data_IF_295337409089
#
_entry.id   IF_295337409089
#
_cell.length_a   1.000
_cell.length_b   1.000
_cell.length_c   1.000
_cell.angle_alpha   90.00
_cell.angle_beta   90.00
_cell.angle_gamma   90.00
#
_symmetry.space_group_name_H-M   'P 1'
#
loop_
_entity.id
_entity.type
_entity.pdbx_description
1 polymer ?
#
# COMPACT_ATOMS: atom_id res chain seq x y z
N UNK A 1 9.28 7.68 -9.38
CA UNK A 1 9.20 6.14 -8.36
C UNK A 1 8.12 6.34 -7.09
N UNK A 2 7.45 5.27 -7.27
CA UNK A 2 6.23 5.28 -6.29
C UNK A 2 6.99 4.85 -5.26
N UNK A 3 7.65 3.73 -4.91
CA UNK A 3 8.25 3.18 -3.94
C UNK A 3 9.47 1.83 -4.05
N UNK A 4 10.02 1.76 -3.16
CA UNK A 4 10.85 0.54 -3.36
C UNK A 4 10.65 -0.57 -1.99
N UNK A 5 11.04 -2.10 -2.22
CA UNK A 5 11.08 -2.71 -1.33
C UNK A 5 12.21 -3.83 -1.74
N UNK A 6 12.59 -4.33 0.15
CA UNK A 6 13.53 -5.47 -0.06
C UNK A 6 12.34 -6.89 -0.24
N UNK A 7 12.15 -7.69 -0.31
CA UNK A 7 11.40 -8.99 -0.55
C UNK A 7 11.45 -9.71 0.79
N UNK A 8 10.70 -10.23 1.11
CA UNK A 8 11.08 -11.14 2.05
C UNK A 8 12.00 -12.48 2.32
N UNK A 9 13.08 -12.66 3.13
CA UNK A 9 14.43 -13.18 3.53
C UNK A 9 15.27 -12.43 1.92
N UNK A 10 15.19 -11.61 1.67
CA UNK A 10 16.38 -10.82 0.73
C UNK A 10 16.76 -9.86 1.85
N UNK A 11 18.36 -9.24 1.36
CA UNK A 11 19.23 -8.45 2.25
C UNK A 11 19.14 -7.13 1.60
N UNK A 12 18.73 -6.32 2.04
CA UNK A 12 19.36 -4.53 1.76
C UNK A 12 20.83 -4.38 1.30
N UNK A 13 20.98 -4.56 -0.15
CA UNK A 13 22.88 -4.60 -0.71
C UNK A 13 23.13 -3.07 -1.01
N UNK A 14 22.39 -2.69 -1.52
CA UNK A 14 22.11 -1.06 -2.09
C UNK A 14 21.78 0.09 -0.96
N UNK A 15 22.52 1.27 -1.28
CA UNK A 15 22.38 2.13 -0.23
C UNK A 15 21.93 3.29 -0.78
N UNK A 16 21.74 4.49 -0.52
CA UNK A 16 21.66 5.86 -0.97
C UNK A 16 22.32 7.02 -0.55
N UNK A 17 23.24 6.46 0.71
CA UNK A 17 24.44 6.95 1.21
C UNK A 17 25.47 7.00 0.29
N UNK A 18 25.95 8.21 -0.11
CA UNK A 18 26.83 9.08 -0.99
C UNK A 18 26.09 8.49 -2.39
N UNK A 19 25.40 8.45 -2.59
CA UNK A 19 24.50 8.27 -3.98
C UNK A 19 23.70 9.27 -4.39
N UNK A 20 22.89 10.57 -3.37
CA UNK A 20 21.36 10.88 -3.78
C UNK A 20 21.80 12.26 -4.29
N UNK A 21 23.40 12.90 -4.55
CA UNK A 21 23.10 14.03 -5.19
C UNK A 21 22.86 14.17 -6.51
N UNK A 22 21.95 13.55 -6.97
CA UNK A 22 21.51 13.89 -8.28
C UNK A 22 19.67 14.35 -7.82
N UNK A 23 19.55 13.79 -6.28
CA UNK A 23 18.20 14.63 -5.52
C UNK A 23 16.70 14.11 -7.05
N UNK A 24 17.01 12.63 -7.27
CA UNK A 24 16.40 11.73 -7.63
C UNK A 24 14.73 11.61 -7.10
N UNK A 25 14.24 11.48 -7.47
CA UNK A 25 12.41 10.94 -6.67
C UNK A 25 12.21 10.02 -5.44
N UNK A 26 13.09 8.54 -6.05
CA UNK A 26 13.36 7.70 -5.26
C UNK A 26 14.19 7.43 -4.12
N UNK A 27 13.96 6.12 -3.47
CA UNK A 27 14.99 5.62 -2.84
C UNK A 27 16.05 6.88 -1.92
N UNK A 28 15.43 7.85 -1.22
CA UNK A 28 16.32 8.79 -1.04
C UNK A 28 17.08 9.85 -1.96
N UNK A 29 17.15 10.34 -3.06
CA UNK A 29 17.64 11.01 -4.21
C UNK A 29 18.35 9.58 -4.98
N UNK A 30 18.78 8.28 -4.20
CA UNK A 30 19.45 7.54 -5.26
C UNK A 30 18.85 7.09 -6.37
N UNK A 31 17.43 6.63 -6.88
CA UNK A 31 16.65 6.27 -8.04
C UNK A 31 15.75 7.15 -8.15
N UNK A 32 16.04 7.40 -9.77
CA UNK A 32 14.75 7.88 -10.30
C UNK A 32 14.33 7.27 -12.03
N UNK A 33 12.88 7.91 -12.35
CA UNK A 33 13.21 7.41 -14.16
C UNK A 33 13.50 8.34 -14.84
N UNK A 34 14.53 9.56 -14.71
CA UNK A 34 15.25 10.31 -15.50
C UNK A 34 15.95 9.35 -16.25
N UNK A 35 16.28 10.05 -17.36
CA UNK A 35 17.03 9.52 -18.39
C UNK A 35 18.23 10.45 -18.82
N UNK A 36 19.74 9.90 -18.82
CA UNK A 36 20.79 10.45 -18.99
C UNK A 36 20.52 11.75 -20.38
N UNK A 37 20.15 11.33 -21.31
CA UNK A 37 19.83 12.18 -22.71
C UNK A 37 18.72 13.65 -22.00
N UNK A 38 17.68 12.64 -20.84
CA UNK A 38 16.81 14.23 -20.18
C UNK A 38 17.78 14.97 -19.52
N UNK A 39 18.57 14.13 -18.66
CA UNK A 39 18.75 15.20 -17.37
C UNK A 39 19.98 16.17 -18.08
N UNK A 40 20.94 15.31 -18.97
CA UNK A 40 22.07 16.12 -19.37
C UNK A 40 22.10 17.12 -20.70
N UNK A 41 21.29 16.57 -21.45
CA UNK A 41 21.16 16.72 -22.65
C UNK A 41 19.26 17.74 -23.46
N UNK A 42 18.75 17.46 -22.52
CA UNK A 42 17.26 18.06 -22.55
C UNK A 42 16.83 17.36 -23.57
N UNK A 43 16.62 16.02 -23.37
CA UNK A 43 16.16 14.94 -24.42
C UNK A 43 14.90 15.16 -23.54
N UNK A 44 13.77 14.39 -24.40
CA UNK A 44 12.48 13.40 -23.75
C UNK A 44 12.64 12.46 -22.69
N UNK A 45 12.07 12.57 -21.46
CA UNK A 45 11.66 11.69 -20.28
C UNK A 45 11.28 9.99 -21.08
N UNK A 46 11.60 9.26 -20.63
CA UNK A 46 10.40 8.15 -20.61
C UNK A 46 9.03 8.55 -20.16
N UNK A 47 7.90 8.25 -21.02
CA UNK A 47 6.89 8.80 -20.08
C UNK A 47 6.03 7.62 -18.91
N UNK A 48 6.05 8.87 -17.78
CA UNK A 48 5.64 8.31 -17.03
C UNK A 48 4.80 6.93 -16.38
N UNK A 49 4.01 7.44 -17.79
CA UNK A 49 2.75 5.97 -17.99
C UNK A 49 3.27 4.97 -18.23
N UNK A 50 4.47 4.55 -18.81
CA UNK A 50 4.89 3.41 -19.32
C UNK A 50 5.45 2.77 -18.25
N UNK A 51 6.20 3.32 -17.11
CA UNK A 51 6.99 2.91 -16.04
C UNK A 51 6.77 1.52 -15.60
N UNK A 52 7.27 0.63 -15.30
CA UNK A 52 7.02 -0.85 -14.86
C UNK A 52 7.73 -0.86 -13.56
N UNK A 53 6.89 -1.79 -12.58
CA UNK A 53 7.57 -2.04 -11.57
C UNK A 53 8.69 -3.46 -11.78
N UNK A 54 9.91 -3.04 -11.43
CA UNK A 54 11.35 -3.93 -11.13
C UNK A 54 11.56 -4.50 -10.69
N UNK A 55 11.88 -6.02 -10.70
CA UNK A 55 12.57 -6.10 -9.54
C UNK A 55 13.59 -6.55 -10.24
N UNK A 56 15.01 -6.38 -9.16
CA UNK A 56 16.06 -6.27 -9.39
C UNK A 56 16.88 -7.77 -8.80
N UNK A 57 17.49 -8.54 -9.27
CA UNK A 57 18.00 -10.09 -8.74
C UNK A 57 19.37 -10.36 -9.12
N UNK A 58 20.16 -10.35 -7.48
CA UNK A 58 21.23 -10.23 -7.60
C UNK A 58 21.95 -11.59 -7.87
N UNK A 59 22.85 -11.22 -8.75
CA UNK A 59 24.18 -13.05 -8.95
C UNK A 59 25.06 -13.12 -7.52
N UNK A 60 25.44 -14.22 -7.42
CA UNK A 60 26.48 -14.31 -6.39
C UNK A 60 27.96 -13.62 -6.50
N UNK A 61 27.98 -12.41 -5.77
CA UNK A 61 29.53 -12.07 -5.90
C UNK A 61 30.30 -11.99 -4.80
N UNK A 62 31.19 -11.88 -4.68
CA UNK A 62 31.89 -11.96 -3.41
C UNK A 62 32.82 -10.60 -3.20
N UNK A 63 33.00 -10.12 -1.88
CA UNK A 63 33.66 -8.77 -1.81
C UNK A 63 34.55 -8.15 -2.87
N UNK A 64 35.33 -8.77 -3.57
CA UNK A 64 36.33 -8.21 -4.58
C UNK A 64 35.45 -7.76 -6.08
N UNK A 65 34.13 -8.17 -6.01
CA UNK A 65 33.59 -8.00 -6.93
C UNK A 65 33.68 -9.38 -8.16
N UNK A 66 34.03 -10.39 -7.81
CA UNK A 66 34.02 -11.70 -8.56
C UNK A 66 32.87 -12.51 -8.99
N UNK A 67 32.52 -12.94 -9.77
CA UNK A 67 31.44 -13.47 -9.90
C UNK A 67 31.38 -14.82 -11.13
N UNK A 68 30.26 -15.49 -11.37
CA UNK A 68 30.87 -16.58 -12.45
C UNK A 68 29.88 -16.03 -13.51
N UNK A 69 30.27 -15.77 -14.74
CA UNK A 69 29.71 -15.80 -16.21
C UNK A 69 28.58 -16.99 -16.60
N UNK A 70 28.72 -17.65 -15.57
CA UNK A 70 27.51 -18.47 -15.70
C UNK A 70 26.40 -18.79 -15.14
N UNK A 71 26.65 -17.68 -13.81
CA UNK A 71 25.36 -17.41 -13.28
C UNK A 71 24.48 -17.30 -13.85
N UNK A 72 23.02 -17.53 -13.80
CA UNK A 72 21.97 -17.09 -14.62
C UNK A 72 21.60 -16.00 -13.96
N UNK A 73 21.69 -15.43 -13.43
CA UNK A 73 21.47 -13.91 -12.66
C UNK A 73 22.10 -12.90 -13.28
N UNK A 74 23.47 -13.20 -13.72
CA UNK A 74 24.25 -12.51 -14.76
C UNK A 74 23.73 -11.99 -16.24
N UNK A 75 23.99 -10.74 -16.57
CA UNK A 75 23.28 -10.55 -17.50
C UNK A 75 24.32 -9.94 -18.41
N UNK A 76 24.11 -9.83 -19.89
CA UNK A 76 24.67 -8.79 -20.84
C UNK A 76 24.54 -7.57 -20.51
N UNK A 77 25.31 -6.52 -20.77
CA UNK A 77 25.12 -5.19 -20.46
C UNK A 77 25.81 -4.13 -20.99
N UNK A 78 25.26 -3.22 -21.26
CA UNK A 78 25.87 -2.02 -22.50
C UNK A 78 26.80 -1.11 -21.27
N UNK A 79 27.73 -1.46 -21.76
CA UNK A 79 29.15 -0.59 -20.41
C UNK A 79 29.08 0.70 -21.50
N UNK A 80 29.09 1.77 -20.44
CA UNK A 80 29.46 3.45 -20.91
C UNK A 80 30.31 3.76 -20.33
N UNK A 81 31.04 4.79 -20.64
CA UNK A 81 32.58 5.37 -19.70
C UNK A 81 32.36 7.02 -19.81
N UNK A 82 32.36 7.63 -18.87
CA UNK A 82 32.84 8.77 -18.46
C UNK A 82 34.18 9.20 -18.98
N UNK A 83 34.51 10.43 -19.97
CA UNK A 83 36.10 10.53 -19.96
C UNK A 83 37.12 10.17 -20.75
N UNK A 84 36.37 8.95 -21.25
CA UNK A 84 37.36 7.92 -22.06
C UNK A 84 38.30 8.74 -22.75
N UNK A 85 38.30 9.80 -22.92
CA UNK A 85 39.11 10.42 -24.00
C UNK A 85 40.20 11.00 -23.71
N UNK A 86 40.27 10.71 -22.32
CA UNK A 86 41.22 11.03 -21.52
C UNK A 86 42.18 9.90 -21.34
N UNK A 87 43.98 9.97 -21.15
CA UNK A 87 44.42 9.11 -20.79
C UNK A 87 43.99 8.73 -19.50
N UNK A 88 44.11 7.50 -18.75
CA UNK A 88 43.91 6.84 -18.17
C UNK A 88 44.14 7.04 -16.46
N UNK A 89 43.00 7.71 -16.12
CA UNK A 89 42.99 8.01 -14.85
C UNK A 89 44.48 7.19 -13.53
N UNK A 90 44.17 5.97 -13.65
CA UNK A 90 45.09 5.23 -13.03
C UNK A 90 45.65 4.06 -14.06
N UNK A 91 46.80 3.82 -14.14
CA UNK A 91 47.20 2.55 -14.95
C UNK A 91 46.57 0.90 -14.97
N UNK A 92 45.76 0.48 -13.93
CA UNK A 92 45.03 0.17 -13.90
C UNK A 92 43.37 -0.24 -14.85
N UNK A 93 43.54 0.99 -15.43
CA UNK A 93 41.87 1.00 -15.98
C UNK A 93 42.57 1.46 -17.41
N UNK A 94 43.87 1.17 -18.09
CA UNK A 94 43.66 1.15 -19.33
C UNK A 94 43.36 -0.06 -20.13
N UNK A 95 43.46 -1.23 -19.46
CA UNK A 95 42.45 -2.67 -20.39
C UNK A 95 41.34 -2.38 -20.55
N UNK A 96 40.48 -1.65 -19.77
CA UNK A 96 39.11 -1.39 -19.90
C UNK A 96 38.45 -0.04 -20.55
N UNK A 97 39.61 1.01 -20.99
CA UNK A 97 39.05 2.08 -21.70
C UNK A 97 38.98 1.40 -23.39
N UNK A 98 38.43 0.72 -23.72
CA UNK A 98 38.32 0.54 -25.68
C UNK A 98 37.95 1.49 -26.48
N UNK A 99 36.92 2.49 -25.97
CA UNK A 99 36.58 3.59 -27.05
C UNK A 99 37.08 4.67 -26.69
N UNK A 100 37.91 5.75 -27.13
CA UNK A 100 38.62 7.01 -26.43
C UNK A 100 37.43 8.17 -27.26
N UNK A 101 36.49 7.86 -27.36
CA UNK A 101 35.57 9.17 -27.67
C UNK A 101 35.16 9.76 -26.61
N UNK A 102 35.29 11.51 -26.57
CA UNK A 102 35.09 12.12 -25.65
C UNK A 102 33.09 11.66 -25.44
N UNK A 103 32.92 11.97 -23.98
CA UNK A 103 31.68 12.17 -23.59
C UNK A 103 31.19 11.08 -22.57
N UNK A 104 30.58 10.43 -22.83
CA UNK A 104 29.83 9.15 -22.15
C UNK A 104 29.58 7.53 -23.30
N UNK A 105 30.19 7.73 -23.87
CA UNK A 105 30.86 6.76 -24.90
C UNK A 105 30.53 4.93 -24.36
N UNK A 106 29.80 4.88 -25.07
CA UNK A 106 29.82 2.77 -25.39
C UNK A 106 31.33 2.53 -25.43
N UNK A 107 31.56 1.27 -24.65
CA UNK A 107 32.71 0.69 -24.69
C UNK A 107 32.64 -0.53 -24.99
N UNK A 108 31.47 -1.77 -24.20
CA UNK A 108 31.47 -2.62 -24.91
C UNK A 108 29.70 -3.18 -24.41
N UNK A 109 29.37 -4.31 -25.13
CA UNK A 109 28.67 -5.66 -24.49
C UNK A 109 28.88 -6.77 -24.44
N UNK A 110 28.72 -6.70 -23.07
CA UNK A 110 29.35 -8.22 -22.58
C UNK A 110 28.78 -8.38 -21.25
N UNK A 111 28.87 -10.00 -20.97
CA UNK A 111 27.91 -10.49 -19.93
C UNK A 111 28.69 -10.12 -18.33
N UNK A 112 28.67 -8.91 -17.62
CA UNK A 112 29.36 -7.90 -16.79
C UNK A 112 28.44 -7.48 -15.98
N UNK A 113 27.44 -8.04 -15.46
CA UNK A 113 26.41 -7.24 -14.92
C UNK A 113 25.84 -8.28 -13.81
N UNK A 114 26.00 -8.29 -12.78
CA UNK A 114 26.24 -9.57 -12.35
C UNK A 114 24.85 -9.50 -11.47
N UNK A 115 23.73 -9.04 -12.08
CA UNK A 115 22.18 -8.98 -11.75
C UNK A 115 21.72 -8.68 -12.40
N UNK A 116 20.22 -9.51 -12.57
CA UNK A 116 19.51 -9.43 -14.18
C UNK A 116 18.28 -8.39 -13.46
N UNK A 117 17.66 -7.49 -14.05
CA UNK A 117 16.14 -6.76 -13.97
C UNK A 117 14.72 -7.82 -14.80
N UNK A 118 13.24 -7.70 -13.96
CA UNK A 118 13.08 -8.28 -14.20
C UNK A 118 11.44 -6.93 -14.19
N UNK A 119 10.46 -7.29 -15.40
CA UNK A 119 9.13 -6.65 -15.72
C UNK A 119 8.51 -7.07 -14.43
N UNK A 120 7.85 -7.22 -13.76
CA UNK A 120 6.54 -8.02 -13.00
C UNK A 120 5.69 -7.49 -12.66
N UNK A 121 5.13 -6.29 -13.56
CA UNK A 121 3.77 -6.03 -14.05
C UNK A 121 2.81 -7.07 -13.89
N UNK A 122 3.42 -8.39 -14.41
CA UNK A 122 2.59 -9.87 -14.33
C UNK A 122 3.34 -10.39 -13.34
N UNK A 123 3.41 -11.09 -12.01
CA UNK A 123 4.53 -11.42 -11.45
C UNK A 123 4.11 -13.00 -11.60
N UNK A 124 3.26 -13.53 -12.73
CA UNK A 124 3.48 -15.17 -13.03
C UNK A 124 3.91 -14.97 -14.23
N UNK A 125 4.41 -14.06 -14.86
CA UNK A 125 4.97 -14.05 -16.26
C UNK A 125 6.07 -13.13 -16.29
N UNK A 126 7.10 -12.88 -15.71
CA UNK A 126 8.19 -12.07 -15.14
C UNK A 126 9.35 -11.95 -16.39
N UNK A 127 9.58 -10.46 -16.79
CA UNK A 127 10.11 -10.59 -17.98
C UNK A 127 11.16 -9.76 -18.44
N UNK A 128 12.54 -10.77 -18.26
CA UNK A 128 13.76 -10.23 -17.93
C UNK A 128 14.13 -8.42 -19.10
N UNK A 129 14.69 -7.55 -18.59
CA UNK A 129 14.91 -6.35 -19.32
C UNK A 129 16.71 -6.00 -19.18
N UNK A 130 16.86 -5.39 -20.75
CA UNK A 130 18.15 -4.85 -20.93
C UNK A 130 18.47 -3.77 -19.50
N UNK A 131 19.95 -3.89 -19.50
CA UNK A 131 20.64 -3.34 -18.45
C UNK A 131 21.87 -2.91 -18.94
N UNK A 132 22.40 -1.70 -18.14
CA UNK A 132 22.84 -1.04 -19.07
C UNK A 132 24.09 -0.16 -17.90
N UNK A 133 25.22 0.15 -17.97
CA UNK A 133 26.17 0.68 -16.83
C UNK A 133 26.85 1.92 -16.99
N UNK A 134 27.28 2.25 -16.16
CA UNK A 134 28.23 3.71 -16.43
C UNK A 134 29.86 3.66 -15.38
N UNK A 135 30.88 3.87 -16.28
CA UNK A 135 31.89 3.64 -14.92
C UNK A 135 32.47 5.27 -15.32
N UNK A 136 33.60 5.91 -14.40
CA UNK A 136 34.07 7.31 -14.90
C UNK A 136 35.65 7.13 -14.97
N UNK A 137 36.08 7.74 -15.98
CA UNK A 137 37.71 7.61 -15.82
C UNK A 137 38.05 8.87 -15.42
N UNK A 138 38.41 9.05 -13.72
CA UNK A 138 39.06 9.84 -12.87
C UNK A 138 39.60 9.21 -11.42
N UNK A 139 40.51 9.52 -10.86
CA UNK A 139 41.29 9.34 -9.68
C UNK A 139 40.51 8.69 -9.02
N UNK A 140 39.15 8.98 -8.54
CA UNK A 140 38.38 8.17 -7.66
C UNK A 140 37.59 7.41 -8.30
N UNK A 141 37.58 6.53 -9.98
CA UNK A 141 36.89 5.89 -10.38
C UNK A 141 37.18 4.49 -10.03
N UNK A 142 36.50 3.33 -10.32
CA UNK A 142 36.56 1.91 -10.00
C UNK A 142 37.17 1.65 -11.57
N UNK A 143 36.54 1.30 -12.46
CA UNK A 143 36.44 0.89 -13.88
C UNK A 143 37.24 -0.51 -14.40
N UNK A 144 36.29 -1.33 -13.75
CA UNK A 144 36.57 -2.82 -13.97
C UNK A 144 36.06 -3.50 -14.83
N UNK A 145 35.15 -2.79 -15.48
CA UNK A 145 34.73 -3.44 -17.19
C UNK A 145 32.95 -4.17 -16.37
N UNK A 146 32.99 -4.06 -14.53
CA UNK A 146 31.86 -4.75 -14.43
C UNK A 146 31.28 -3.73 -13.48
N UNK A 147 29.86 -4.34 -13.48
CA UNK A 147 29.28 -3.24 -12.64
C UNK A 147 29.27 -4.08 -11.18
N UNK A 148 30.00 -3.07 -10.67
CA UNK A 148 29.97 -3.50 -8.62
C UNK A 148 30.31 -1.93 -8.34
N UNK A 149 29.07 -1.36 -7.81
CA UNK A 149 29.41 -0.04 -7.34
C UNK A 149 29.86 0.08 -5.71
N UNK A 150 30.64 1.50 -5.34
CA UNK A 150 31.58 1.36 -4.55
C UNK A 150 30.85 1.31 -3.07
N UNK A 151 31.87 1.35 -2.19
CA UNK A 151 31.04 1.23 -0.63
C UNK A 151 30.66 2.43 -0.57
N UNK A 152 29.66 2.33 0.43
CA UNK A 152 29.00 3.96 0.42
C UNK A 152 30.16 4.67 1.64
N UNK A 153 30.86 3.50 2.31
CA UNK A 153 32.18 4.16 3.24
C UNK A 153 33.02 4.80 2.44
N UNK A 154 33.51 5.01 1.45
CA UNK A 154 34.35 5.36 0.61
C UNK A 154 34.47 6.58 -0.31
N UNK A 155 32.81 5.64 -1.36
CA UNK A 155 32.37 6.75 -2.33
C UNK A 155 31.46 7.58 -2.13
N UNK A 156 31.31 8.81 -2.63
CA UNK A 156 30.03 9.42 -3.86
C UNK A 156 30.03 9.15 -4.82
N UNK A 157 29.35 8.24 -5.08
CA UNK A 157 28.60 7.63 -6.59
C UNK A 157 28.49 8.58 -7.39
N UNK A 158 28.08 10.11 -6.62
CA UNK A 158 27.17 11.18 -7.75
C UNK A 158 28.21 12.64 -8.35
N UNK A 159 29.48 12.35 -7.49
CA UNK A 159 30.65 13.17 -7.58
C UNK A 159 31.03 13.19 -9.34
N UNK A 160 31.41 14.57 -9.68
CA UNK A 160 32.01 14.65 -10.91
C UNK A 160 33.45 13.96 -10.60
N UNK A 161 34.33 13.81 -9.47
CA UNK A 161 35.00 12.69 -8.96
C UNK A 161 35.13 11.23 -8.30
N UNK A 162 34.06 11.01 -8.13
CA UNK A 162 33.80 9.48 -8.04
C UNK A 162 33.05 8.66 -8.60
N UNK A 163 33.54 7.13 -8.27
CA UNK A 163 32.93 6.01 -9.59
C UNK A 163 32.22 6.38 -10.35
N UNK A 164 30.81 6.71 -10.46
CA UNK A 164 29.88 6.81 -11.49
C UNK A 164 29.42 5.67 -11.64
N UNK A 165 29.48 5.07 -11.09
CA UNK A 165 28.99 3.35 -11.40
C UNK A 165 26.96 3.10 -11.29
N UNK A 166 26.71 3.94 -12.40
CA UNK A 166 25.50 4.06 -12.40
C UNK A 166 24.98 2.74 -13.02
N UNK A 167 23.91 2.71 -12.38
CA UNK A 167 22.98 1.75 -13.21
C UNK A 167 21.87 1.85 -13.72
N UNK A 168 21.30 1.33 -15.41
CA UNK A 168 20.19 1.46 -16.02
C UNK A 168 19.27 0.38 -16.56
N UNK A 169 17.80 0.89 -16.07
CA UNK A 169 17.07 -0.48 -16.82
C UNK A 169 16.31 0.31 -17.93
N UNK A 170 16.23 -0.57 -19.01
CA UNK A 170 15.68 -0.24 -20.32
C UNK A 170 14.08 -1.32 -20.65
N UNK A 171 13.17 -0.48 -20.86
CA UNK A 171 12.18 -1.06 -21.28
C UNK A 171 12.33 -1.82 -22.68
N UNK A 172 12.91 -2.67 -22.75
CA UNK A 172 13.54 -3.42 -23.84
C UNK A 172 13.73 -4.83 -23.21
N UNK A 173 13.11 -6.14 -24.08
CA UNK A 173 13.55 -7.34 -23.74
C UNK A 173 15.02 -7.57 -23.80
N UNK A 174 15.35 -8.39 -22.83
CA UNK A 174 16.68 -9.10 -22.68
C UNK A 174 16.97 -9.64 -23.52
N UNK A 175 18.62 -9.47 -24.26
CA UNK A 175 19.11 -10.11 -25.80
C UNK A 175 20.26 -10.25 -24.93
N UNK A 176 20.96 -11.29 -25.63
CA UNK A 176 22.47 -11.81 -25.60
C UNK A 176 23.23 -11.30 -27.09
N UNK A 177 22.36 -10.87 -27.88
CA UNK A 177 23.06 -10.40 -28.90
C UNK A 177 22.74 -8.17 -28.96
N UNK A 178 24.47 -7.68 -29.62
CA UNK A 178 24.27 -6.50 -29.35
C UNK A 178 23.47 -6.25 -30.28
N UNK A 179 22.67 -4.90 -29.60
CA UNK A 179 22.06 -3.74 -30.40
C UNK A 179 22.91 -2.54 -31.20
N UNK A 180 22.88 -2.51 -32.42
CA UNK A 180 23.79 -1.39 -32.88
C UNK A 180 23.25 0.67 -31.95
N UNK A 181 21.52 -0.08 -32.04
CA UNK A 181 21.14 1.47 -31.26
C UNK A 181 21.46 1.67 -30.25
N UNK A 182 21.85 0.78 -29.80
CA UNK A 182 22.75 1.00 -28.40
C UNK A 182 23.87 1.38 -27.73
N UNK A 183 24.62 1.85 -29.35
CA UNK A 183 25.84 2.45 -28.96
C UNK A 183 25.84 3.55 -29.46
N UNK A 184 26.42 4.28 -28.64
CA UNK A 184 26.36 5.52 -29.23
C UNK A 184 27.32 6.29 -27.45
N UNK A 185 26.97 7.53 -27.62
CA UNK A 185 27.06 8.62 -26.08
C UNK A 185 25.80 8.15 -25.48
N UNK A 186 26.07 7.93 -24.56
CA UNK A 186 24.86 7.63 -23.32
C UNK A 186 23.68 8.82 -23.38
N UNK A 187 24.63 10.00 -23.19
CA UNK A 187 23.75 11.60 -22.88
C UNK A 187 22.72 11.61 -24.19
N UNK A 188 22.84 11.33 -25.45
CA UNK A 188 22.66 11.64 -26.73
C UNK A 188 21.67 10.51 -27.34
N UNK A 189 21.48 8.89 -26.90
CA UNK A 189 21.13 7.90 -26.77
C UNK A 189 19.47 8.21 -27.12
N UNK A 190 18.55 8.29 -27.14
CA UNK A 190 17.33 8.41 -27.33
C UNK A 190 16.07 6.94 -26.99
N UNK A 191 16.69 6.46 -25.81
CA UNK A 191 16.71 5.34 -25.07
C UNK A 191 15.56 4.83 -24.19
N UNK A 192 14.54 3.79 -24.46
CA UNK A 192 13.61 3.80 -23.51
C UNK A 192 13.98 3.50 -21.69
N UNK A 193 15.09 4.49 -21.65
CA UNK A 193 15.74 4.00 -19.65
C UNK A 193 14.23 4.51 -18.99
N UNK A 194 14.03 3.33 -17.89
CA UNK A 194 12.89 3.30 -17.29
C UNK A 194 13.14 3.72 -15.85
N UNK A 195 14.57 3.49 -15.61
CA UNK A 195 15.19 3.53 -14.27
C UNK A 195 16.66 3.76 -14.05
N UNK A 196 17.31 4.79 -13.62
CA UNK A 196 18.25 5.38 -13.30
C UNK A 196 19.13 4.71 -11.85
N UNK A 197 19.40 3.94 -11.18
CA UNK A 197 20.29 3.84 -10.11
C UNK A 197 21.88 4.49 -10.13
N UNK A 198 21.92 5.07 -9.09
CA UNK A 198 23.21 6.22 -8.97
C UNK A 198 23.54 5.35 -7.16
N UNK A 199 23.44 4.03 -7.07
CA UNK A 199 23.34 3.52 -5.47
C UNK A 199 25.27 3.37 -5.38
N UNK A 200 25.55 3.58 -3.97
CA UNK A 200 26.17 2.38 -3.85
C UNK A 200 26.10 1.39 -2.76
N UNK A 201 27.23 0.01 -2.41
CA UNK A 201 27.07 -0.88 -2.03
C UNK A 201 26.71 -0.31 -0.37
N UNK A 202 26.12 -1.06 0.53
CA UNK A 202 25.85 -0.78 1.78
C UNK A 202 27.18 -1.86 2.49
N UNK A 203 27.88 -0.53 2.86
CA UNK A 203 29.63 -1.06 3.30
C UNK A 203 30.19 -2.01 1.96
N UNK A 204 31.11 -3.16 2.74
CA UNK A 204 31.53 -4.11 1.41
C UNK A 204 30.78 -5.01 1.76
N UNK A 205 29.18 -4.78 1.19
CA UNK A 205 28.66 -5.55 1.26
C UNK A 205 28.55 -6.26 -0.27
N UNK A 206 28.71 -8.22 0.31
CA UNK A 206 28.68 -9.03 -1.10
C UNK A 206 27.49 -9.33 -1.95
N UNK A 207 27.00 -9.69 -3.08
CA UNK A 207 25.94 -10.13 -3.44
C UNK A 207 25.50 -11.71 -3.52
N UNK A 208 24.34 -12.21 -2.89
CA UNK A 208 23.91 -13.15 -3.09
C UNK A 208 24.66 -14.33 -2.43
N UNK A 209 25.10 -14.09 -1.25
CA UNK A 209 26.33 -15.05 -0.80
C UNK A 209 25.81 -16.62 -0.81
N UNK A 210 24.98 -16.77 -0.26
CA UNK A 210 24.63 -18.19 0.34
C UNK A 210 24.37 -19.02 -1.33
N UNK A 211 22.99 -18.29 -2.24
CA UNK A 211 23.00 -18.87 -3.48
C UNK A 211 22.37 -17.20 -4.39
N UNK A 212 22.92 -17.40 -5.64
CA UNK A 212 22.05 -16.82 -6.66
C UNK A 212 20.93 -16.29 -6.95
N UNK A 213 19.96 -14.97 -6.87
CA UNK A 213 19.00 -14.42 -6.58
C UNK A 213 18.14 -14.68 -5.13
N UNK A 214 19.16 -14.59 -4.10
CA UNK A 214 18.93 -14.98 -2.57
C UNK A 214 18.56 -13.35 -2.58
N UNK A 215 19.40 -12.49 -2.67
CA UNK A 215 19.43 -10.99 -2.31
C UNK A 215 18.39 -10.43 -3.98
N UNK A 216 17.53 -9.22 -3.70
CA UNK A 216 16.83 -8.79 -4.53
C UNK A 216 15.91 -7.52 -3.95
N UNK A 217 15.79 -6.22 -4.90
CA UNK A 217 15.34 -5.23 -4.73
C UNK A 217 14.04 -5.08 -5.85
N UNK A 218 12.85 -4.38 -5.12
CA UNK A 218 11.81 -4.28 -5.62
C UNK A 218 11.68 -2.35 -6.68
N UNK A 219 11.70 -2.09 -7.29
CA UNK A 219 11.41 -0.74 -7.69
C UNK A 219 9.85 -0.17 -8.15
N UNK A 220 9.06 0.27 -7.48
CA UNK A 220 7.51 0.05 -7.61
C UNK A 220 7.71 1.48 -8.49
N UNK A 221 6.59 1.17 -9.72
CA UNK A 221 6.17 2.39 -10.56
C UNK A 221 5.06 3.14 -9.77
N UNK A 222 4.92 4.10 -10.46
CA UNK A 222 3.30 4.85 -10.29
C UNK A 222 2.51 4.49 -11.59
N UNK A 223 1.80 3.85 -11.09
CA UNK A 223 0.58 3.34 -12.05
C UNK A 223 -0.24 4.45 -12.26
N UNK A 224 -1.07 5.25 -13.03
CA UNK A 224 -2.12 6.18 -12.87
C UNK A 224 -3.10 4.93 -13.47
N UNK A 225 -4.42 5.79 -12.52
CA UNK A 225 -5.65 4.73 -12.77
C UNK A 225 -5.95 5.71 -14.22
N UNK A 226 -6.29 4.92 -15.27
CA UNK A 226 -7.01 5.11 -16.27
C UNK A 226 -8.80 4.58 -16.46
N UNK A 227 -9.12 5.41 -17.12
CA UNK A 227 -10.62 4.76 -17.44
C UNK A 227 -11.12 3.21 -18.10
N UNK A 228 -9.79 2.33 -18.24
CA UNK A 228 -9.94 0.95 -18.26
C UNK A 228 -9.72 0.16 -16.65
N UNK A 229 -9.48 0.77 -15.43
CA UNK A 229 -9.44 0.03 -14.58
C UNK A 229 -10.57 -0.05 -13.61
N UNK A 230 -10.96 -1.22 -13.68
CA UNK A 230 -12.00 -1.51 -12.86
C UNK A 230 -12.37 -1.90 -11.46
N UNK A 231 -12.56 -1.60 -10.63
CA UNK A 231 -12.58 -1.98 -9.28
C UNK A 231 -14.04 -2.61 -9.33
N UNK A 232 -13.65 -3.71 -8.70
CA UNK A 232 -15.30 -3.95 -7.97
C UNK A 232 -15.09 -4.73 -6.40
N UNK A 233 -15.73 -3.87 -5.53
CA UNK A 233 -16.23 -4.04 -4.01
C UNK A 233 -17.48 -5.04 -3.57
N UNK A 234 -16.98 -6.03 -3.23
CA UNK A 234 -17.74 -7.16 -2.72
C UNK A 234 -17.84 -7.51 -1.08
N UNK A 235 -19.35 -7.18 -0.95
CA UNK A 235 -19.59 -7.16 0.29
C UNK A 235 -20.25 -9.11 0.76
N UNK A 236 -19.81 -9.59 1.65
CA UNK A 236 -19.96 -10.60 2.35
C UNK A 236 -22.09 -10.14 2.25
N UNK A 237 -22.44 -11.61 2.18
CA UNK A 237 -23.95 -12.06 2.65
C UNK A 237 -24.71 -11.78 3.73
N UNK A 238 -25.94 -10.95 4.32
CA UNK A 238 -25.95 -11.29 5.44
C UNK A 238 -26.18 -12.42 6.02
N UNK A 239 -25.22 -12.67 7.47
CA UNK A 239 -26.12 -14.32 8.03
C UNK A 239 -27.01 -14.12 8.72
N UNK A 240 -27.74 -14.93 8.58
CA UNK A 240 -29.28 -15.01 8.44
C UNK A 240 -29.33 -16.20 9.99
N UNK A 241 -28.04 -17.24 10.32
CA UNK A 241 -27.99 -18.40 11.02
C UNK A 241 -28.85 -18.25 12.56
N UNK A 242 -29.50 -18.88 13.41
CA UNK A 242 -29.62 -19.07 14.54
C UNK A 242 -28.62 -18.58 15.53
N UNK A 243 -27.63 -18.45 15.58
CA UNK A 243 -26.61 -18.31 16.65
C UNK A 243 -26.37 -16.62 16.21
N UNK A 244 -26.74 -15.98 15.20
CA UNK A 244 -26.56 -14.40 15.02
C UNK A 244 -27.86 -13.95 15.48
N UNK A 245 -29.10 -14.26 15.76
CA UNK A 245 -30.13 -14.32 15.97
C UNK A 245 -30.28 -14.18 17.73
N UNK A 246 -29.75 -14.94 18.44
CA UNK A 246 -29.60 -15.21 19.61
C UNK A 246 -28.56 -13.96 20.19
N UNK A 247 -27.55 -13.74 19.47
CA UNK A 247 -26.34 -12.47 19.73
C UNK A 247 -27.23 -10.91 19.76
N UNK A 248 -28.10 -10.70 18.14
CA UNK A 248 -29.11 -9.83 18.35
C UNK A 248 -30.03 -9.81 19.54
N UNK A 249 -31.19 -10.99 19.71
CA UNK A 249 -31.39 -10.42 21.01
C UNK A 249 -30.96 -10.38 22.08
N UNK A 250 -29.74 -10.59 22.73
CA UNK A 250 -29.20 -10.08 23.61
C UNK A 250 -28.28 -8.51 23.44
N UNK A 251 -28.74 -8.04 22.51
CA UNK A 251 -28.25 -6.37 22.18
C UNK A 251 -29.44 -5.74 22.54
N UNK A 252 -30.91 -6.32 22.41
CA UNK A 252 -32.21 -5.85 22.45
C UNK A 252 -32.05 -4.61 23.90
N UNK A 253 -32.14 -3.68 23.84
CA UNK A 253 -32.36 -2.81 24.98
C UNK A 253 -33.52 -1.56 25.29
N UNK A 254 -33.78 -1.51 26.26
CA UNK A 254 -34.85 -0.04 26.54
C UNK A 254 -33.76 1.34 26.71
N UNK A 255 -34.34 2.39 26.31
CA UNK A 255 -34.00 3.33 25.85
C UNK A 255 -34.56 5.01 26.30
N UNK A 256 -35.06 5.98 27.01
CA UNK A 256 -33.70 6.08 28.73
C UNK A 256 -33.83 5.04 29.46
N UNK A 257 -33.48 4.84 30.43
CA UNK A 257 -33.57 3.74 31.46
C UNK A 257 -32.33 4.14 32.67
N UNK A 258 -32.90 4.70 33.38
CA UNK A 258 -33.93 5.42 34.00
C UNK A 258 -34.91 6.52 33.03
N UNK A 259 -36.10 6.20 32.61
CA UNK A 259 -36.58 7.12 32.33
C UNK A 259 -36.60 8.37 33.68
N UNK A 260 -35.95 9.40 32.98
CA UNK A 260 -36.11 10.56 34.14
C UNK A 260 -36.64 11.76 33.50
N UNK A 261 -37.60 12.00 33.81
CA UNK A 261 -38.47 13.38 33.26
C UNK A 261 -38.45 13.49 31.75
N UNK A 262 -37.57 13.28 30.96
CA UNK A 262 -37.46 13.99 30.09
C UNK A 262 -36.81 12.92 28.99
N UNK A 263 -36.52 12.76 27.76
CA UNK A 263 -35.73 12.05 26.80
C UNK A 263 -35.28 13.24 25.21
N UNK A 264 -34.25 13.18 25.27
CA UNK A 264 -33.96 13.67 23.63
C UNK A 264 -34.58 13.56 22.90
N UNK A 265 -35.49 12.43 22.59
CA UNK A 265 -36.66 12.37 21.51
C UNK A 265 -37.99 12.37 21.60
N UNK A 266 -37.77 13.40 22.60
CA UNK A 266 -39.39 14.25 22.73
C UNK A 266 -39.33 15.49 22.42
N UNK A 267 -40.27 15.99 21.33
CA UNK A 267 -40.46 17.24 20.72
C UNK A 267 -41.13 17.88 21.55
N UNK A 268 -42.12 17.33 22.31
CA UNK A 268 -43.00 18.40 23.49
C UNK A 268 -42.89 17.89 24.92
N UNK A 269 -43.04 18.87 25.60
CA UNK A 269 -43.16 18.56 27.34
C UNK A 269 -44.16 17.63 27.70
N UNK A 270 -45.68 17.66 26.90
CA UNK A 270 -46.36 16.19 27.00
C UNK A 270 -46.50 15.32 26.07
N UNK A 271 -45.50 15.17 25.57
CA UNK A 271 -44.96 13.65 24.60
C UNK A 271 -44.07 12.68 25.44
N UNK A 272 -44.46 11.32 25.92
CA UNK A 272 -43.34 10.66 26.64
C UNK A 272 -42.57 9.90 25.47
N UNK A 273 -41.38 9.43 25.10
CA UNK A 273 -40.83 8.34 24.12
C UNK A 273 -39.65 7.41 24.87
N UNK A 274 -40.04 6.63 24.96
CA UNK A 274 -38.76 5.28 25.30
C UNK A 274 -38.90 4.59 24.47
N UNK A 275 -37.86 4.13 23.89
CA UNK A 275 -37.75 3.01 22.95
C UNK A 275 -37.09 1.99 23.32
N UNK A 276 -37.26 0.53 22.32
CA UNK A 276 -36.61 -0.70 22.78
C UNK A 276 -35.71 -0.50 21.39
N UNK A 277 -34.40 -1.31 21.51
CA UNK A 277 -33.62 -0.93 20.57
C UNK A 277 -33.21 -2.06 19.79
N UNK A 278 -32.48 -1.99 18.95
CA UNK A 278 -32.34 -3.63 18.31
C UNK A 278 -33.34 -4.41 17.68
N UNK A 279 -34.38 -4.05 17.68
CA UNK A 279 -35.75 -4.76 17.45
C UNK A 279 -35.62 -5.35 15.90
N UNK A 280 -36.55 -6.60 15.92
CA UNK A 280 -35.80 -7.20 14.68
C UNK A 280 -37.24 -6.38 13.38
N UNK A 281 -36.98 -6.55 12.39
CA UNK A 281 -37.94 -5.75 11.24
C UNK A 281 -39.35 -6.43 11.69
N UNK A 282 -39.76 -7.84 12.16
CA UNK A 282 -41.01 -8.29 11.76
C UNK A 282 -41.18 -9.55 13.31
N UNK A 283 -41.88 -10.00 13.47
CA UNK A 283 -42.56 -11.22 14.66
C UNK A 283 -42.59 -10.92 15.74
N UNK A 284 -42.33 -9.46 16.60
CA UNK A 284 -41.79 -9.00 18.06
C UNK A 284 -43.25 -8.55 18.79
N UNK A 285 -42.87 -8.93 19.67
CA UNK A 285 -44.06 -8.51 20.59
C UNK A 285 -43.51 -7.87 22.36
N UNK A 286 -43.54 -6.92 22.71
CA UNK A 286 -43.30 -6.22 23.53
C UNK A 286 -44.09 -6.35 24.83
N UNK A 287 -43.99 -7.02 25.87
CA UNK A 287 -44.79 -6.71 26.98
C UNK A 287 -44.66 -5.98 28.26
N UNK A 288 -45.21 -4.83 28.55
CA UNK A 288 -44.34 -4.17 29.60
C UNK A 288 -45.78 -4.51 30.95
N UNK A 289 -44.82 -4.71 32.06
CA UNK A 289 -46.00 -5.52 32.91
C UNK A 289 -45.02 -4.31 34.49
N UNK A 290 -45.79 -4.10 35.60
CA UNK A 290 -45.90 -3.49 36.90
C UNK A 290 -45.13 -4.26 37.51
N UNK A 291 -44.46 -3.89 38.79
CA UNK A 291 -43.84 -4.75 39.48
C UNK A 291 -44.78 -6.78 40.39
N UNK A 292 -46.42 -5.97 40.46
CA UNK A 292 -47.27 -6.73 40.53
C UNK A 292 -47.96 -8.10 39.73
N UNK A 293 -46.91 -7.90 38.74
CA UNK A 293 -47.10 -9.00 37.30
C UNK A 293 -48.35 -8.48 36.61
N UNK A 294 -48.92 -7.15 36.62
CA UNK A 294 -50.35 -6.72 35.58
C UNK A 294 -49.36 -6.09 34.51
N UNK A 295 -50.39 -6.90 33.42
CA UNK A 295 -50.22 -6.17 32.35
C UNK A 295 -49.98 -4.04 32.18
N UNK A 296 -49.43 -3.72 31.88
CA UNK A 296 -49.69 -2.44 31.58
C UNK A 296 -49.91 -2.10 30.39
N UNK A 297 -48.88 -2.35 29.26
CA UNK A 297 -49.07 -1.97 27.87
C UNK A 297 -48.64 -3.33 27.12
N UNK A 298 -49.02 -3.76 25.74
CA UNK A 298 -48.13 -4.65 24.72
C UNK A 298 -47.97 -3.58 23.55
N UNK A 299 -47.19 -4.26 22.95
CA UNK A 299 -46.97 -3.21 21.48
C UNK A 299 -46.38 -3.79 21.11
N UNK A 300 -47.11 -4.59 19.97
CA UNK A 300 -47.50 -5.50 18.49
C UNK A 300 -46.89 -5.30 17.20
N UNK A 301 -46.59 -5.64 16.15
CA UNK A 301 -46.29 -5.56 15.08
C UNK A 301 -47.18 -4.43 14.60
N UNK A 302 -48.19 -4.65 14.37
CA UNK A 302 -49.76 -3.72 14.20
C UNK A 302 -49.72 -3.00 14.85
N UNK A 303 -49.29 -2.44 16.17
CA UNK A 303 -48.59 -1.50 16.60
C UNK A 303 -47.23 -0.48 15.93
N UNK A 304 -46.49 -1.16 15.77
CA UNK A 304 -45.53 -0.80 15.38
C UNK A 304 -45.58 -0.18 14.00
N UNK A 305 -46.25 -1.24 13.19
CA UNK A 305 -46.89 -0.35 11.74
C UNK A 305 -47.64 0.63 11.94
N UNK A 306 -48.54 0.69 13.11
CA UNK A 306 -49.32 2.25 13.09
C UNK A 306 -48.43 2.65 13.78
N UNK A 307 -47.19 2.94 14.10
CA UNK A 307 -45.96 4.16 14.88
C UNK A 307 -45.14 4.62 13.47
N UNK A 308 -44.96 3.71 12.33
CA UNK A 308 -44.41 3.99 11.50
C UNK A 308 -42.71 3.03 11.49
N UNK A 309 -42.78 2.16 13.00
CA UNK A 309 -41.62 1.59 13.30
C UNK A 309 -41.30 0.32 13.01
N UNK A 310 -42.10 -0.22 12.34
CA UNK A 310 -41.76 -1.72 11.66
C UNK A 310 -41.23 -1.69 10.31
N UNK A 311 -39.84 -2.38 10.05
CA UNK A 311 -39.12 -2.69 9.44
C UNK A 311 -37.40 -1.57 10.07
N UNK A 312 -37.85 -1.51 11.02
CA UNK A 312 -36.39 -0.42 12.05
C UNK A 312 -35.87 -1.18 12.84
N UNK A 313 -35.28 -0.56 13.12
CA UNK A 313 -34.21 -1.26 14.47
C UNK A 313 -34.98 -0.76 15.71
N UNK A 314 -36.39 -0.51 15.94
CA UNK A 314 -36.84 0.47 17.09
C UNK A 314 -38.19 -0.24 17.34
N UNK A 315 -39.07 0.27 18.42
CA UNK A 315 -40.19 0.30 18.75
C UNK A 315 -40.25 1.27 19.88
N UNK A 316 -41.58 1.89 20.05
CA UNK A 316 -41.95 2.98 20.76
C UNK A 316 -42.84 2.74 21.86
N UNK A 317 -42.58 3.58 23.35
CA UNK A 317 -44.12 3.45 23.94
C UNK A 317 -43.84 5.15 24.35
N UNK A 318 -45.26 5.18 24.51
CA UNK A 318 -45.57 6.72 25.38
C UNK A 318 -45.50 6.99 26.95
N UNK A 319 -45.24 5.66 27.37
CA UNK A 319 -45.62 5.47 28.59
C UNK A 319 -47.19 5.50 29.38
N UNK A 320 -48.25 5.31 28.73
CA UNK A 320 -49.39 5.00 28.90
C UNK A 320 -49.39 3.66 28.80
N UNK A 321 -50.66 3.32 29.57
CA UNK A 321 -51.24 1.74 29.57
C UNK A 321 -52.16 1.85 28.47
N UNK A 322 -52.72 0.21 28.61
CA UNK A 322 -53.94 -0.40 27.36
C UNK A 322 -55.04 1.18 27.51
N UNK A 323 -55.64 1.77 28.69
CA UNK A 323 -56.55 2.70 28.51
C UNK A 323 -56.19 4.06 28.73
N UNK A 324 -54.91 4.17 27.53
CA UNK A 324 -54.74 5.55 27.26
C UNK A 324 -54.01 6.57 28.94
N UNK A 325 -53.75 6.23 29.75
CA UNK A 325 -53.51 7.04 30.95
C UNK A 325 -52.30 6.94 31.06
N UNK A 326 -51.16 8.03 31.83
CA UNK A 326 -49.86 7.74 32.07
C UNK A 326 -49.70 6.82 32.90
N UNK A 327 -48.53 6.05 32.87
CA UNK A 327 -48.21 5.25 34.29
C UNK A 327 -47.29 6.20 35.42
N UNK A 328 -47.19 5.47 36.63
CA UNK A 328 -47.19 6.00 37.62
C UNK A 328 -45.70 5.59 37.58
N UNK A 329 -44.71 6.71 38.34
CA UNK A 329 -42.98 6.36 38.52
C UNK A 329 -43.13 5.06 39.68
N UNK A 330 -42.71 4.27 38.60
CA UNK A 330 -41.97 3.10 39.10
C UNK A 330 -40.63 2.49 38.81
N UNK A 331 -41.06 1.05 38.66
CA UNK A 331 -40.38 0.02 38.14
C UNK A 331 -41.51 -1.12 37.71
N UNK A 332 -40.85 -1.22 35.97
CA UNK A 332 -41.65 -2.19 34.97
C UNK A 332 -40.72 -3.35 34.74
N UNK A 333 -41.41 -4.20 34.35
CA UNK A 333 -40.67 -5.54 33.62
C UNK A 333 -41.10 -5.05 32.01
N UNK A 334 -40.13 -5.26 31.19
CA UNK A 334 -40.55 -5.37 29.75
C UNK A 334 -40.35 -6.84 29.33
N UNK A 335 -40.79 -7.71 28.93
CA UNK A 335 -40.59 -8.84 28.41
C UNK A 335 -41.01 -8.59 26.87
N UNK A 336 -39.77 -8.89 26.11
CA UNK A 336 -40.03 -8.81 24.41
C UNK A 336 -39.51 -10.39 24.18
N UNK A 337 -40.71 -10.51 23.24
CA UNK A 337 -40.72 -12.11 22.45
C UNK A 337 -40.54 -11.76 20.98
N UNK A 338 -40.07 -12.52 20.64
CA UNK A 338 -39.55 -12.42 18.97
C UNK A 338 -39.41 -13.96 18.78
N UNK A 339 -40.18 -14.08 17.52
CA UNK A 339 -40.76 -15.53 17.28
C UNK A 339 -39.80 -16.31 16.14
N UNK A 340 -39.76 -17.74 16.67
CA UNK A 340 -38.88 -18.00 16.14
C UNK A 340 -37.24 -17.91 16.65
N UNK A 341 -37.13 -17.06 17.86
CA UNK A 341 -35.82 -16.42 17.92
C UNK A 341 -35.65 -16.88 19.31
N UNK A 342 -36.45 -16.45 20.14
CA UNK A 342 -36.57 -16.07 21.89
C UNK A 342 -37.03 -15.16 22.55
N UNK A 343 -36.38 -15.36 24.01
CA UNK A 343 -37.46 -13.89 24.60
C UNK A 343 -36.02 -13.13 25.38
N UNK A 344 -36.44 -12.00 25.82
CA UNK A 344 -35.78 -10.97 26.51
C UNK A 344 -36.23 -10.57 27.69
N UNK A 345 -35.58 -10.12 28.97
CA UNK A 345 -36.59 -9.48 30.22
C UNK A 345 -35.28 -8.10 30.34
N UNK A 346 -35.95 -7.04 30.13
CA UNK A 346 -35.56 -6.05 30.24
C UNK A 346 -36.51 -5.54 31.58
N UNK A 347 -35.29 -4.98 32.48
CA UNK A 347 -35.84 -3.48 33.41
C UNK A 347 -35.70 -2.12 33.59
N UNK A 348 -37.20 -1.46 33.55
CA UNK A 348 -37.06 -0.27 33.35
C UNK A 348 -37.59 0.67 34.65
N UNK A 349 -36.75 1.66 34.95
CA UNK A 349 -37.21 2.74 35.78
C UNK A 349 -37.72 3.69 35.29
N UNK A 350 -39.06 3.98 35.34
CA UNK A 350 -39.79 5.25 35.02
C UNK A 350 -39.91 6.52 36.20
N UNK A 351 -39.41 7.25 35.93
CA UNK A 351 -40.00 8.90 37.58
C UNK A 351 -40.22 9.96 36.43
N UNK A 352 -41.60 10.49 37.10
CA UNK A 352 -42.22 11.17 35.98
C UNK A 352 -41.78 12.75 36.47
N UNK A 353 -42.27 13.73 35.85
CA UNK A 353 -42.32 15.38 36.50
C UNK A 353 -43.36 15.47 37.21
N UNK A 354 -43.40 16.48 38.14
CA UNK A 354 -44.11 16.53 38.79
C UNK A 354 -45.11 17.47 38.08
N UNK A 355 -46.18 16.99 37.82
CA UNK A 355 -47.52 17.74 36.62
C UNK A 355 -48.10 18.53 37.69
N UNK A 356 -47.75 20.07 37.65
CA UNK A 356 -48.18 21.17 38.35
C UNK A 356 -49.33 21.87 37.18
N UNK A 357 -51.01 21.54 38.02
CA UNK A 357 -51.60 22.21 36.70
C UNK A 357 -51.83 23.83 37.13
N UNK A 358 -51.68 24.80 36.77
CA UNK A 358 -51.65 26.09 37.05
C UNK A 358 -53.06 26.50 36.84
N UNK A 359 -53.60 26.88 37.96
CA UNK A 359 -55.42 27.81 37.79
C UNK A 359 -54.99 28.58 37.52
N UNK A 360 -55.46 29.53 36.96
CA UNK A 360 -55.77 31.31 36.41
C UNK A 360 -56.98 31.32 36.99
#
# INVERSE_FOLDING_TARGET
MKDWAIPEGSTRRFTWAGADGLHFEGFNGAMGWEQPSSYFGGGPRYPAGNLKNVQLVLATVDAAGNFSQEDPNVSYGYRYMRGAANPPALPEFAPFIINVVGGYSFQEFAKNVPLAAYDVEDPANPRRLVVMFLENNVAGGLVTGTYFPGSNAAYDNTASTGPREWLFIVDADYSETVNPEYQGDLTALDLPIMWWLTVNRRGDAVFSPEATGQDKLNIIANHINTSNDVYEITTPAADRGVAVAQEQLDMINVVPNPYWAWSANETQPTTRIIRFTHMPESGATVRIFDLAGNLVRAITDADREAQGSLGTAFAEWDARNASDVPVASGMYIVHVTIKDVGEKILKLAIINREERLLYY
#
